data_IF_947389536873
#
_entry.id   IF_947389536873
#
_cell.length_a   1.000
_cell.length_b   1.000
_cell.length_c   1.000
_cell.angle_alpha   90.00
_cell.angle_beta   90.00
_cell.angle_gamma   90.00
#
_symmetry.space_group_name_H-M   'P 1'
#
loop_
_entity.id
_entity.type
_entity.pdbx_description
1 polymer ?
2 water ?
#
# COMPACT_ATOMS: atom_id res chain seq x y z
N UNK A 3 -7.13 -82.58 18.18
CA UNK A 3 -7.06 -81.55 19.27
C UNK A 3 -5.86 -80.59 19.01
N UNK A 4 -4.63 -81.09 19.16
CA UNK A 4 -3.46 -80.39 18.67
C UNK A 4 -3.72 -79.90 17.24
N UNK A 5 -4.18 -80.81 16.39
CA UNK A 5 -4.53 -80.51 14.99
C UNK A 5 -5.56 -79.39 14.87
N UNK A 6 -6.51 -79.31 15.79
CA UNK A 6 -7.50 -78.22 15.75
C UNK A 6 -6.80 -76.90 15.98
N UNK A 7 -5.83 -76.91 16.89
CA UNK A 7 -5.17 -75.67 17.34
C UNK A 7 -4.31 -75.18 16.23
N UNK A 8 -3.71 -76.12 15.51
CA UNK A 8 -2.85 -75.77 14.42
C UNK A 8 -3.72 -75.16 13.31
N UNK A 9 -4.89 -75.76 13.06
CA UNK A 9 -5.77 -75.22 12.03
C UNK A 9 -6.21 -73.80 12.37
N UNK A 10 -6.61 -73.58 13.61
CA UNK A 10 -6.93 -72.28 14.18
C UNK A 10 -5.78 -71.29 13.96
N UNK A 11 -4.55 -71.70 14.26
CA UNK A 11 -3.40 -70.83 14.10
C UNK A 11 -3.15 -70.47 12.64
N UNK A 12 -3.29 -71.46 11.73
CA UNK A 12 -3.16 -71.22 10.29
C UNK A 12 -4.14 -70.16 9.80
N UNK A 13 -5.40 -70.27 10.20
CA UNK A 13 -6.40 -69.29 9.82
C UNK A 13 -6.10 -67.87 10.40
N UNK A 14 -5.81 -67.84 11.68
CA UNK A 14 -5.47 -66.58 12.36
C UNK A 14 -4.24 -65.90 11.76
N UNK A 15 -3.21 -66.66 11.41
CA UNK A 15 -2.01 -66.09 10.79
C UNK A 15 -2.33 -65.54 9.37
N UNK A 16 -3.14 -66.26 8.57
CA UNK A 16 -3.53 -65.75 7.26
C UNK A 16 -4.31 -64.43 7.39
N UNK A 17 -5.21 -64.36 8.37
CA UNK A 17 -5.98 -63.15 8.57
C UNK A 17 -5.04 -62.02 8.98
N UNK A 18 -4.13 -62.30 9.89
CA UNK A 18 -3.04 -61.28 10.25
C UNK A 18 -2.16 -60.82 9.13
N UNK A 19 -1.81 -61.72 8.23
CA UNK A 19 -1.06 -61.36 7.06
C UNK A 19 -1.85 -60.33 6.22
N UNK A 20 -3.15 -60.60 6.04
CA UNK A 20 -4.02 -59.67 5.32
C UNK A 20 -4.23 -58.35 6.03
N UNK A 21 -4.34 -58.36 7.35
CA UNK A 21 -4.53 -57.12 8.19
C UNK A 21 -3.27 -56.29 8.05
N UNK A 22 -2.11 -56.93 8.08
CA UNK A 22 -0.84 -56.24 7.93
C UNK A 22 -0.70 -55.63 6.55
N UNK A 23 -1.07 -56.39 5.52
CA UNK A 23 -1.08 -55.89 4.19
C UNK A 23 -2.03 -54.68 3.98
N UNK A 24 -3.21 -54.73 4.60
CA UNK A 24 -4.12 -53.60 4.49
C UNK A 24 -3.56 -52.35 5.25
N UNK A 25 -2.95 -52.56 6.41
CA UNK A 25 -2.32 -51.43 7.11
C UNK A 25 -1.23 -50.80 6.24
N UNK A 26 -0.43 -51.61 5.57
CA UNK A 26 0.59 -51.07 4.66
C UNK A 26 0.03 -50.23 3.56
N UNK A 27 -1.08 -50.68 2.97
CA UNK A 27 -1.81 -49.94 1.98
C UNK A 27 -2.29 -48.57 2.51
N UNK A 28 -2.84 -48.58 3.70
CA UNK A 28 -3.35 -47.38 4.30
C UNK A 28 -2.19 -46.38 4.58
N UNK A 29 -1.11 -46.90 5.15
CA UNK A 29 0.02 -46.02 5.52
C UNK A 29 0.56 -45.40 4.27
N UNK A 30 0.65 -46.17 3.16
CA UNK A 30 1.06 -45.63 1.89
C UNK A 30 0.23 -44.51 1.41
N UNK A 31 -1.08 -44.67 1.49
CA UNK A 31 -2.01 -43.66 1.07
C UNK A 31 -1.82 -42.41 1.94
N UNK A 32 -1.69 -42.62 3.26
CA UNK A 32 -1.40 -41.51 4.22
C UNK A 32 -0.10 -40.77 3.83
N UNK A 33 0.98 -41.49 3.59
CA UNK A 33 2.24 -40.77 3.27
C UNK A 33 2.11 -39.94 2.01
N UNK A 34 1.44 -40.47 1.00
CA UNK A 34 1.26 -39.71 -0.23
C UNK A 34 0.43 -38.46 0.00
N UNK A 35 -0.46 -38.46 1.00
CA UNK A 35 -1.38 -37.37 1.21
C UNK A 35 -1.06 -36.44 2.41
N UNK A 36 0.04 -36.71 3.11
CA UNK A 36 0.34 -36.04 4.39
C UNK A 36 1.05 -34.74 4.09
N UNK A 37 0.69 -33.71 4.84
CA UNK A 37 1.47 -32.52 4.87
C UNK A 37 2.51 -32.80 5.96
N UNK A 38 3.69 -32.23 5.73
CA UNK A 38 4.92 -32.44 6.48
C UNK A 38 5.26 -31.14 7.22
N UNK A 39 6.14 -31.29 8.20
CA UNK A 39 6.80 -30.16 8.82
C UNK A 39 7.55 -29.27 7.87
N UNK A 40 8.21 -29.80 6.84
CA UNK A 40 8.80 -28.96 5.81
C UNK A 40 7.80 -28.15 5.07
N UNK A 41 6.66 -28.76 4.74
CA UNK A 41 5.57 -28.07 4.10
C UNK A 41 5.17 -26.90 4.95
N UNK A 42 4.98 -27.13 6.28
CA UNK A 42 4.56 -26.03 7.19
C UNK A 42 5.58 -24.88 7.20
N UNK A 43 6.86 -25.22 7.12
CA UNK A 43 7.92 -24.22 7.07
C UNK A 43 7.84 -23.24 5.85
N UNK A 44 7.23 -23.71 4.76
CA UNK A 44 7.04 -22.85 3.60
C UNK A 44 5.81 -21.98 3.70
N UNK A 45 5.01 -22.18 4.71
CA UNK A 45 3.68 -21.49 4.78
C UNK A 45 3.71 -20.26 5.62
N UNK A 46 2.87 -19.30 5.27
CA UNK A 46 2.72 -18.10 6.06
C UNK A 46 1.90 -18.36 7.29
N UNK A 47 2.34 -17.84 8.43
CA UNK A 47 1.50 -17.96 9.65
C UNK A 47 0.51 -16.83 9.78
N UNK A 48 -0.52 -17.02 10.66
CA UNK A 48 -1.35 -15.91 11.07
C UNK A 48 -0.49 -14.74 11.60
N UNK A 49 0.56 -15.06 12.39
CA UNK A 49 1.38 -14.02 12.96
C UNK A 49 2.11 -13.19 11.90
N UNK A 50 2.54 -13.88 10.86
CA UNK A 50 3.22 -13.23 9.68
C UNK A 50 2.36 -12.20 9.04
N UNK A 51 1.03 -12.32 9.10
CA UNK A 51 0.10 -11.34 8.46
C UNK A 51 -0.63 -10.42 9.43
N UNK A 52 -0.20 -10.45 10.70
CA UNK A 52 -0.86 -9.62 11.70
C UNK A 52 -0.73 -8.13 11.43
N UNK A 53 0.33 -7.71 10.78
CA UNK A 53 0.50 -6.29 10.45
C UNK A 53 0.24 -6.01 8.96
N UNK A 54 -0.53 -6.90 8.28
CA UNK A 54 -0.82 -6.72 6.87
C UNK A 54 -1.70 -5.46 6.63
N UNK A 55 -1.33 -4.65 5.63
CA UNK A 55 -2.20 -3.60 5.15
C UNK A 55 -3.12 -4.20 4.13
N UNK A 56 -4.37 -3.73 4.11
CA UNK A 56 -5.35 -4.17 3.16
C UNK A 56 -5.65 -3.16 2.06
N UNK A 57 -6.35 -3.64 1.03
CA UNK A 57 -6.78 -2.75 -0.06
C UNK A 57 -7.75 -1.71 0.52
N UNK A 58 -8.55 -2.07 1.51
CA UNK A 58 -9.43 -1.07 2.14
C UNK A 58 -8.63 0.03 2.90
N UNK A 59 -7.54 -0.36 3.57
CA UNK A 59 -6.63 0.64 4.20
C UNK A 59 -6.13 1.69 3.28
N UNK A 60 -5.89 1.34 2.02
CA UNK A 60 -5.38 2.30 1.06
C UNK A 60 -6.40 2.86 0.09
N UNK A 61 -7.67 2.62 0.35
CA UNK A 61 -8.77 3.01 -0.62
C UNK A 61 -8.77 4.52 -0.83
N UNK A 62 -8.33 5.27 0.17
CA UNK A 62 -8.31 6.74 0.08
C UNK A 62 -6.94 7.38 -0.02
N UNK A 63 -5.97 6.61 -0.50
CA UNK A 63 -4.57 6.99 -0.58
C UNK A 63 -4.41 8.07 -1.64
N UNK A 64 -3.76 9.18 -1.26
CA UNK A 64 -3.30 10.14 -2.20
C UNK A 64 -2.07 9.65 -2.90
N UNK A 65 -1.81 10.13 -4.12
CA UNK A 65 -0.70 9.72 -4.89
C UNK A 65 0.28 10.88 -5.16
N UNK A 66 1.46 10.53 -5.64
CA UNK A 66 2.44 11.47 -6.09
C UNK A 66 1.90 12.31 -7.20
N UNK A 67 1.00 11.77 -8.04
CA UNK A 67 0.41 12.58 -9.13
C UNK A 67 -0.57 13.66 -8.57
N UNK A 68 -1.30 13.33 -7.48
CA UNK A 68 -2.12 14.35 -6.81
C UNK A 68 -1.27 15.52 -6.31
N UNK A 69 -0.11 15.24 -5.68
CA UNK A 69 0.87 16.23 -5.21
C UNK A 69 1.42 17.05 -6.38
N UNK A 70 1.77 16.40 -7.49
CA UNK A 70 2.30 17.12 -8.68
C UNK A 70 1.26 18.09 -9.21
N UNK A 71 0.01 17.67 -9.32
CA UNK A 71 -1.08 18.57 -9.80
C UNK A 71 -1.27 19.81 -8.93
N UNK A 72 -1.20 19.65 -7.63
CA UNK A 72 -1.28 20.81 -6.74
C UNK A 72 -0.08 21.71 -6.88
N UNK A 73 1.07 21.12 -7.04
CA UNK A 73 2.29 21.89 -7.17
C UNK A 73 2.26 22.78 -8.42
N UNK A 74 1.72 22.24 -9.52
CA UNK A 74 1.52 23.03 -10.74
C UNK A 74 0.61 24.25 -10.48
N UNK A 75 -0.50 24.07 -9.74
CA UNK A 75 -1.45 25.13 -9.40
C UNK A 75 -0.75 26.20 -8.57
N UNK A 76 0.10 25.76 -7.65
CA UNK A 76 0.84 26.66 -6.78
C UNK A 76 1.89 27.48 -7.57
N UNK A 77 2.62 26.83 -8.47
CA UNK A 77 3.61 27.54 -9.33
C UNK A 77 2.89 28.56 -10.19
N UNK A 78 1.74 28.23 -10.73
CA UNK A 78 1.02 29.17 -11.57
C UNK A 78 0.51 30.38 -10.81
N UNK A 79 0.04 30.19 -9.57
CA UNK A 79 -0.36 31.29 -8.67
C UNK A 79 0.85 32.17 -8.35
N UNK A 80 2.03 31.52 -8.13
CA UNK A 80 3.28 32.29 -7.84
C UNK A 80 3.58 33.20 -9.02
N UNK A 81 3.42 32.72 -10.25
CA UNK A 81 3.75 33.53 -11.44
C UNK A 81 2.74 34.69 -11.55
N UNK A 82 1.45 34.39 -11.30
CA UNK A 82 0.41 35.46 -11.34
C UNK A 82 0.70 36.52 -10.29
N UNK A 83 1.10 36.09 -9.11
CA UNK A 83 1.42 36.98 -8.02
C UNK A 83 2.57 37.93 -8.39
N UNK A 84 3.59 37.34 -9.03
CA UNK A 84 4.73 38.18 -9.47
C UNK A 84 4.31 39.19 -10.49
N UNK A 85 3.50 38.78 -11.43
CA UNK A 85 3.00 39.69 -12.47
C UNK A 85 2.26 40.86 -11.86
N UNK A 86 1.40 40.57 -10.86
CA UNK A 86 0.69 41.66 -10.15
C UNK A 86 1.67 42.54 -9.39
N UNK A 87 2.67 41.97 -8.70
CA UNK A 87 3.70 42.71 -8.02
C UNK A 87 4.37 43.74 -8.93
N UNK A 88 4.73 43.30 -10.15
CA UNK A 88 5.40 44.15 -11.09
C UNK A 88 4.50 45.30 -11.49
N UNK A 89 3.23 45.03 -11.72
CA UNK A 89 2.32 46.12 -12.11
C UNK A 89 2.12 47.12 -10.96
N UNK A 90 2.05 46.62 -9.73
CA UNK A 90 1.94 47.47 -8.52
C UNK A 90 3.20 48.35 -8.41
N UNK A 91 4.40 47.83 -8.70
CA UNK A 91 5.65 48.57 -8.63
C UNK A 91 5.65 49.73 -9.62
N UNK A 92 5.12 49.46 -10.80
CA UNK A 92 5.04 50.47 -11.91
C UNK A 92 4.10 51.55 -11.42
N UNK A 93 2.99 51.14 -10.87
CA UNK A 93 2.03 52.12 -10.33
C UNK A 93 2.52 52.94 -9.14
N UNK A 94 3.23 52.32 -8.22
CA UNK A 94 3.85 53.00 -7.08
C UNK A 94 4.74 54.15 -7.65
N UNK A 95 5.51 53.83 -8.71
CA UNK A 95 6.42 54.79 -9.30
C UNK A 95 5.64 55.94 -9.91
N UNK A 96 4.59 55.59 -10.65
CA UNK A 96 3.76 56.62 -11.30
C UNK A 96 3.07 57.53 -10.31
N UNK A 97 2.61 56.94 -9.20
CA UNK A 97 1.94 57.74 -8.12
C UNK A 97 3.01 58.72 -7.52
N UNK A 98 4.22 58.23 -7.23
CA UNK A 98 5.25 59.09 -6.67
C UNK A 98 5.55 60.28 -7.55
N UNK A 99 5.66 60.08 -8.87
CA UNK A 99 5.93 61.18 -9.79
C UNK A 99 4.73 62.12 -9.90
N UNK A 100 3.52 61.57 -9.86
CA UNK A 100 2.32 62.42 -9.86
C UNK A 100 2.30 63.31 -8.64
N UNK A 101 2.64 62.75 -7.51
CA UNK A 101 2.66 63.55 -6.27
C UNK A 101 3.64 64.73 -6.44
N UNK A 102 4.80 64.46 -7.00
CA UNK A 102 5.78 65.53 -7.23
C UNK A 102 5.27 66.60 -8.19
N UNK A 103 4.65 66.20 -9.29
CA UNK A 103 4.09 67.11 -10.26
C UNK A 103 3.00 67.97 -9.62
N UNK A 104 2.14 67.33 -8.82
CA UNK A 104 1.04 68.07 -8.18
C UNK A 104 1.60 69.07 -7.17
N UNK A 105 2.62 68.65 -6.40
CA UNK A 105 3.27 69.60 -5.51
C UNK A 105 3.80 70.85 -6.19
N UNK A 106 4.45 70.66 -7.34
CA UNK A 106 4.95 71.77 -8.11
C UNK A 106 3.84 72.68 -8.61
N UNK A 107 2.78 72.10 -9.17
CA UNK A 107 1.61 72.85 -9.57
C UNK A 107 0.97 73.64 -8.43
N UNK A 108 0.85 73.05 -7.24
CA UNK A 108 0.27 73.77 -6.10
C UNK A 108 1.14 74.96 -5.69
N UNK A 109 2.46 74.79 -5.78
CA UNK A 109 3.36 75.93 -5.50
C UNK A 109 3.15 77.06 -6.51
N UNK A 110 2.93 76.72 -7.78
CA UNK A 110 2.86 77.68 -8.85
C UNK A 110 1.51 78.40 -8.89
N UNK A 111 0.44 77.69 -8.48
CA UNK A 111 -0.92 78.20 -8.48
C UNK A 111 -1.25 78.93 -7.14
N UNK A 112 -0.77 78.42 -5.99
CA UNK A 112 -1.08 79.02 -4.69
C UNK A 112 -2.57 79.07 -4.49
N UNK A 113 -3.12 80.22 -4.08
CA UNK A 113 -4.56 80.29 -3.86
C UNK A 113 -5.36 80.58 -5.11
N UNK A 114 -4.67 80.78 -6.25
CA UNK A 114 -5.34 80.98 -7.57
C UNK A 114 -5.72 82.43 -7.82
#
# INVERSE_FOLDING_TARGET
MKQLEMKVEELLSKVYHLENEVARLKKLITLMQANMATKDDLARMATKDDIANMATKDDIANMATKDDIAKLDVKIENLNTKMKQLEWKVEELLSKVYHLENEVARLKKLVGSGHHHHHH
#
